data_IF_732130361538
#
_entry.id   IF_732130361538
#
_cell.length_a   1.000
_cell.length_b   1.000
_cell.length_c   1.000
_cell.angle_alpha   90.00
_cell.angle_beta   90.00
_cell.angle_gamma   90.00
#
_symmetry.space_group_name_H-M   'P 1'
#
loop_
_entity.id
_entity.type
_entity.pdbx_description
1 polymer ?
#
# COMPACT_ATOMS: atom_id res chain seq x y z
N UNK A 1 9.24 -6.65 15.18
CA UNK A 1 9.48 -5.85 16.33
C UNK A 1 9.22 -4.22 16.39
N UNK A 2 8.31 -4.33 17.26
CA UNK A 2 7.32 -2.99 17.17
C UNK A 2 8.33 -1.58 16.99
N UNK A 3 9.74 -1.57 17.37
CA UNK A 3 10.46 -0.11 17.14
C UNK A 3 11.43 -0.04 15.73
N UNK A 4 10.93 -1.40 14.55
CA UNK A 4 11.63 -1.34 13.38
C UNK A 4 10.64 -0.91 12.31
N UNK A 5 9.29 -0.58 12.58
CA UNK A 5 8.40 -0.32 10.97
C UNK A 5 8.88 0.82 10.46
N UNK A 6 9.94 0.55 9.20
CA UNK A 6 10.48 1.44 8.53
C UNK A 6 9.59 1.61 7.07
N UNK A 7 8.08 0.86 6.92
CA UNK A 7 7.45 1.39 5.97
C UNK A 7 5.99 0.47 6.76
N UNK A 8 4.83 1.26 5.99
CA UNK A 8 3.13 0.92 6.43
C UNK A 8 2.76 0.68 4.88
N UNK A 9 1.90 -0.83 5.47
CA UNK A 9 1.41 -1.27 4.11
C UNK A 9 -0.17 -1.41 4.61
N UNK A 10 -0.71 -0.96 3.28
CA UNK A 10 -2.52 -0.64 3.14
C UNK A 10 -2.74 -1.53 1.78
N UNK A 11 -3.92 -2.24 2.27
CA UNK A 11 -4.78 -3.00 1.34
C UNK A 11 -5.45 -2.42 0.39
N UNK A 12 -5.44 -2.08 -0.75
CA UNK A 12 -6.20 -1.26 -1.89
C UNK A 12 -8.08 -1.49 -1.79
N UNK A 13 -8.30 -2.14 -1.15
CA UNK A 13 -9.32 -1.86 -0.82
C UNK A 13 -9.84 -0.74 0.48
N UNK A 14 -9.13 -0.58 1.26
CA UNK A 14 -8.61 0.70 2.57
C UNK A 14 -9.17 1.69 1.78
N UNK A 15 -10.16 2.00 2.79
CA UNK A 15 -10.94 3.52 2.47
C UNK A 15 -9.78 4.57 2.37
N UNK A 16 -8.57 4.10 3.70
CA UNK A 16 -7.61 5.31 4.19
C UNK A 16 -6.26 5.74 2.88
N UNK A 17 -6.30 4.46 2.02
CA UNK A 17 -6.03 4.74 0.77
C UNK A 17 -6.05 5.69 0.16
N UNK A 18 -7.42 5.95 -0.31
CA UNK A 18 -8.00 6.93 -0.94
C UNK A 18 -8.11 8.42 -0.72
N UNK A 19 -8.14 8.48 0.49
CA UNK A 19 -7.83 10.05 1.70
C UNK A 19 -6.71 10.25 1.43
N UNK A 20 -5.32 9.41 1.57
CA UNK A 20 -3.56 9.45 1.67
C UNK A 20 -3.01 9.27 0.19
N UNK A 21 -3.69 8.73 -0.80
CA UNK A 21 -3.64 9.31 -2.44
C UNK A 21 -3.20 10.29 -2.58
N UNK A 22 -2.09 11.19 -3.11
CA UNK A 22 -1.94 12.26 -3.38
C UNK A 22 -2.74 12.15 -4.95
N UNK A 23 -2.96 12.91 -5.73
CA UNK A 23 -3.73 13.03 -7.29
C UNK A 23 -2.49 13.19 -7.94
N UNK A 24 -1.56 13.20 -8.04
CA UNK A 24 -0.33 12.86 -8.75
C UNK A 24 0.03 11.16 -8.99
N UNK A 25 -0.53 9.96 -7.77
CA UNK A 25 -0.16 8.72 -7.77
C UNK A 25 -2.02 8.15 -7.48
N UNK A 26 -2.85 9.14 -7.74
CA UNK A 26 -4.36 8.80 -7.63
C UNK A 26 -4.40 7.60 -8.49
N UNK A 27 -4.42 8.37 -9.82
CA UNK A 27 -4.53 7.17 -11.61
C UNK A 27 -3.46 6.24 -11.13
N UNK A 28 -2.24 5.54 -10.46
CA UNK A 28 -1.87 4.89 -10.40
C UNK A 28 -2.22 3.54 -9.14
N UNK A 29 -2.54 4.56 -8.60
CA UNK A 29 -3.17 3.28 -7.18
C UNK A 29 -4.59 2.91 -7.84
N UNK A 30 -5.27 3.82 -8.48
CA UNK A 30 -6.74 3.47 -8.77
C UNK A 30 -6.51 2.20 -10.04
N UNK A 31 -5.82 2.06 -11.01
CA UNK A 31 -4.82 1.27 -11.85
C UNK A 31 -4.60 -0.03 -10.73
N UNK A 32 -3.83 0.42 -10.20
CA UNK A 32 -3.45 -0.76 -9.10
C UNK A 32 -4.61 -2.16 -8.57
N UNK A 33 -5.39 -0.76 -8.10
CA UNK A 33 -6.71 -1.20 -7.29
C UNK A 33 -7.23 -1.99 -7.71
N UNK A 34 -7.88 -2.00 -9.02
CA UNK A 34 -8.77 -2.44 -10.53
C UNK A 34 -7.51 -3.74 -10.67
N UNK A 35 -6.47 -3.39 -10.66
CA UNK A 35 -5.43 -5.15 -11.22
C UNK A 35 -5.15 -5.77 -10.05
N UNK A 36 -5.25 -5.26 -8.65
CA UNK A 36 -5.18 -6.09 -7.40
C UNK A 36 -6.18 -6.51 -7.33
N UNK A 37 -7.87 -6.33 -7.29
CA UNK A 37 -9.40 -6.98 -7.25
C UNK A 37 -9.33 -7.90 -8.13
N UNK A 38 -8.41 -7.67 -9.50
CA UNK A 38 -8.70 -8.81 -10.58
C UNK A 38 -7.82 -10.13 -10.06
N UNK A 39 -6.89 -9.12 -9.43
CA UNK A 39 -5.66 -10.53 -8.69
C UNK A 39 -6.29 -11.29 -7.74
N UNK A 40 -7.00 -10.61 -6.73
CA UNK A 40 -7.16 -11.10 -5.30
C UNK A 40 -7.66 -12.36 -4.79
N UNK A 41 -8.41 -13.15 -5.93
CA UNK A 41 -8.82 -14.45 -5.61
C UNK A 41 -8.22 -15.55 -6.46
N UNK A 42 -7.33 -15.46 -7.24
CA UNK A 42 -7.00 -16.22 -8.34
C UNK A 42 -5.14 -16.08 -7.75
N UNK A 43 -5.06 -15.08 -7.36
CA UNK A 43 -3.34 -15.25 -6.96
C UNK A 43 -2.80 -15.34 -5.81
N UNK A 44 -3.94 -15.90 -4.80
CA UNK A 44 -3.87 -16.41 -3.40
C UNK A 44 -2.62 -17.45 -3.83
N UNK A 45 -2.86 -18.45 -4.18
CA UNK A 45 -2.48 -19.98 -4.83
C UNK A 45 -1.30 -20.16 -5.45
N UNK A 46 -0.62 -19.16 -5.77
CA UNK A 46 0.54 -18.90 -6.24
C UNK A 46 1.77 -18.40 -5.39
N UNK A 47 2.02 -18.98 -5.11
CA UNK A 47 3.45 -19.19 -4.10
C UNK A 47 4.82 -18.35 -4.75
N UNK A 48 4.61 -17.49 -5.69
CA UNK A 48 6.06 -17.29 -6.50
C UNK A 48 6.11 -15.62 -7.09
N UNK A 49 4.97 -14.81 -6.42
CA UNK A 49 5.08 -12.99 -7.46
C UNK A 49 5.65 -12.14 -6.71
N UNK A 50 6.41 -11.42 -7.57
CA UNK A 50 7.06 -10.39 -6.89
C UNK A 50 5.58 -9.75 -6.39
N UNK A 51 6.69 -9.19 -5.26
CA UNK A 51 5.99 -8.10 -4.05
C UNK A 51 5.40 -6.61 -4.67
N UNK A 52 4.77 -6.68 -5.69
CA UNK A 52 4.51 -4.97 -6.39
C UNK A 52 3.72 -4.34 -5.21
N UNK A 53 4.02 -3.07 -5.16
CA UNK A 53 3.42 -1.98 -4.56
C UNK A 53 3.56 -0.75 -4.81
N UNK A 54 2.65 -0.02 -4.55
CA UNK A 54 2.29 1.66 -5.48
C UNK A 54 2.27 2.33 -4.24
N UNK A 55 3.31 3.40 -4.41
CA UNK A 55 3.52 3.95 -3.57
C UNK A 55 2.34 5.55 -3.59
N UNK A 56 1.39 5.65 -2.54
CA UNK A 56 0.29 6.63 -2.22
C UNK A 56 0.94 7.92 -2.25
N UNK A 57 2.00 8.44 -2.30
CA UNK A 57 2.92 9.61 -2.14
C UNK A 57 2.50 10.47 -0.66
N UNK A 58 2.07 9.30 0.16
CA UNK A 58 1.57 9.69 1.55
C UNK A 58 2.62 9.20 2.55
N UNK A 59 2.69 10.28 3.71
CA UNK A 59 3.86 9.57 4.94
C UNK A 59 3.31 9.38 6.55
N UNK A 60 3.03 8.23 7.26
CA UNK A 60 2.35 8.20 8.40
C UNK A 60 3.83 8.42 9.03
N UNK A 61 3.44 8.99 10.42
CA UNK A 61 4.50 9.50 11.45
C UNK A 61 4.38 8.33 12.60
N UNK A 62 5.03 7.44 12.79
CA UNK A 62 5.35 6.27 13.90
C UNK A 62 5.09 6.84 15.43
N UNK A 63 3.91 7.21 15.59
CA UNK A 63 3.65 7.31 17.42
C UNK A 63 4.93 6.74 18.36
N UNK A 64 5.09 5.68 18.14
CA UNK A 64 6.24 5.23 18.87
C UNK A 64 7.95 5.96 18.92
N UNK A 65 8.26 6.29 17.50
CA UNK A 65 9.68 6.76 17.24
C UNK A 65 9.48 8.13 16.87
N UNK A 66 8.18 8.79 16.23
CA UNK A 66 8.18 10.05 15.45
C UNK A 66 8.14 10.09 13.90
N UNK A 67 9.27 8.81 13.96
CA UNK A 67 10.15 8.67 11.98
C UNK A 67 8.67 8.68 11.25
N UNK A 68 9.09 9.57 10.41
CA UNK A 68 7.79 9.45 8.77
C UNK A 68 8.44 7.90 8.08
N UNK A 69 7.42 7.36 7.86
CA UNK A 69 7.26 6.21 7.08
C UNK A 69 6.71 6.23 5.94
N UNK A 70 7.26 5.88 4.79
CA UNK A 70 6.31 5.78 3.72
C UNK A 70 5.04 4.77 3.82
N UNK A 71 3.86 5.22 3.30
CA UNK A 71 2.85 4.00 3.13
C UNK A 71 2.42 3.80 1.65
N UNK A 72 2.82 2.29 1.38
CA UNK A 72 2.23 1.70 0.08
C UNK A 72 1.49 1.12 0.16
N UNK A 73 0.65 0.57 -0.98
CA UNK A 73 -0.02 0.08 -1.48
C UNK A 73 0.14 -1.19 -1.75
N UNK A 74 -0.22 -2.42 -1.08
CA UNK A 74 0.18 -3.26 -1.90
C UNK A 74 -0.67 -4.80 -1.81
N UNK A 75 -0.56 -5.70 -2.87
CA UNK A 75 -1.51 -6.52 -2.83
C UNK A 75 -0.64 -8.18 -2.52
#
# INVERSE_FOLDING_TARGET
TLNGVTYVVLAPENKLVDELTTAENKEAVENYKEEAAKQSDIERQSSSKEKTGVFTGSYAINPINGKVVPIQCFC
#
